data_IF_419182502547
#
_entry.id   IF_419182502547
#
_cell.length_a   1.000
_cell.length_b   1.000
_cell.length_c   1.000
_cell.angle_alpha   90.00
_cell.angle_beta   90.00
_cell.angle_gamma   90.00
#
_symmetry.space_group_name_H-M   'P 1'
#
loop_
_entity.id
_entity.type
_entity.pdbx_description
1 polymer ?
#
# COMPACT_ATOMS: atom_id res chain seq x y z
N UNK A 1 24.19 -8.44 17.18
CA UNK A 1 23.62 -7.09 17.30
C UNK A 1 22.18 -7.48 16.16
N UNK A 2 20.87 -7.26 17.22
CA UNK A 2 19.76 -6.93 16.84
C UNK A 2 19.26 -6.62 15.56
N UNK A 3 19.02 -7.09 14.09
CA UNK A 3 18.58 -5.90 13.17
C UNK A 3 17.22 -5.65 13.27
N UNK A 4 16.98 -4.89 14.20
CA UNK A 4 15.68 -3.92 14.17
C UNK A 4 16.12 -2.72 13.46
N UNK A 5 16.06 -2.83 12.52
CA UNK A 5 16.62 -1.62 11.06
C UNK A 5 15.46 -1.81 10.01
N UNK A 6 13.90 -1.46 10.74
CA UNK A 6 12.86 -1.37 10.09
C UNK A 6 13.29 -0.34 8.88
N UNK A 7 13.25 -0.37 7.15
CA UNK A 7 13.98 0.45 6.30
C UNK A 7 13.20 1.57 5.72
N UNK A 8 12.87 3.20 5.67
CA UNK A 8 12.10 4.05 5.25
C UNK A 8 13.27 4.22 3.68
N UNK A 9 12.37 3.78 2.78
CA UNK A 9 13.12 4.35 1.59
C UNK A 9 12.79 5.69 1.39
N UNK A 10 13.46 6.80 0.43
CA UNK A 10 13.58 8.28 0.46
C UNK A 10 11.87 8.53 -0.24
N UNK A 11 11.12 9.85 -0.20
CA UNK A 11 9.99 9.84 -0.92
C UNK A 11 9.42 9.49 -2.30
N UNK A 12 11.02 9.59 -3.38
CA UNK A 12 10.71 9.72 -4.43
C UNK A 12 10.84 8.49 -4.99
N UNK A 13 11.54 7.64 -4.64
CA UNK A 13 12.02 6.02 -3.96
C UNK A 13 10.49 5.17 -4.08
N UNK A 14 9.80 6.05 -3.00
CA UNK A 14 8.14 5.46 -2.48
C UNK A 14 7.02 5.87 -3.34
N UNK A 15 7.35 7.21 -3.59
CA UNK A 15 6.31 7.52 -4.86
C UNK A 15 6.38 6.38 -6.29
N UNK A 16 7.64 6.46 -7.20
CA UNK A 16 7.69 5.52 -8.04
C UNK A 16 7.05 3.85 -7.76
N UNK A 17 7.53 3.04 -6.62
CA UNK A 17 7.46 2.16 -6.21
C UNK A 17 5.77 2.48 -5.75
N UNK A 18 5.04 3.04 -5.41
CA UNK A 18 3.26 2.86 -5.30
C UNK A 18 3.18 2.86 -6.29
N UNK A 19 3.75 4.16 -7.54
CA UNK A 19 3.22 3.91 -8.97
C UNK A 19 3.39 2.83 -9.70
N UNK A 20 4.37 1.64 -9.71
CA UNK A 20 4.61 0.89 -9.91
C UNK A 20 3.95 -0.71 -9.25
N UNK A 21 3.67 -0.38 -8.18
CA UNK A 21 2.77 -1.39 -7.24
C UNK A 21 1.27 -1.39 -6.94
N UNK A 22 0.60 -0.32 -7.14
CA UNK A 22 -0.41 -0.19 -6.84
C UNK A 22 -1.18 0.43 -8.19
N UNK A 23 -0.70 1.67 -8.92
CA UNK A 23 -1.36 1.86 -10.19
C UNK A 23 -2.74 0.90 -10.79
N UNK A 24 -1.40 0.05 -11.32
CA UNK A 24 -2.49 -1.08 -12.17
C UNK A 24 -3.28 -1.96 -11.32
N UNK A 25 -3.29 -2.44 -9.71
CA UNK A 25 -4.14 -2.84 -9.19
C UNK A 25 -5.13 -2.01 -8.92
N UNK A 26 -5.34 -0.68 -8.51
CA UNK A 26 -6.16 0.12 -8.14
C UNK A 26 -7.00 0.86 -9.37
N UNK A 27 -6.44 0.94 -10.42
CA UNK A 27 -7.18 1.45 -11.53
C UNK A 27 -7.98 -0.25 -12.13
N UNK A 28 -7.37 -1.51 -12.11
CA UNK A 28 -8.09 -2.70 -12.33
C UNK A 28 -9.27 -2.80 -11.53
N UNK A 29 -9.46 -2.73 -9.87
CA UNK A 29 -10.32 -2.47 -8.78
C UNK A 29 -11.24 -1.71 -9.38
N UNK A 30 -10.89 -0.12 -9.48
CA UNK A 30 -12.07 0.97 -10.14
C UNK A 30 -12.46 0.69 -11.23
N UNK A 31 -12.03 0.19 -12.22
CA UNK A 31 -12.86 -0.12 -13.29
C UNK A 31 -14.11 -1.23 -13.05
N UNK A 32 -14.04 -2.37 -12.39
CA UNK A 32 -14.16 -3.19 -11.85
C UNK A 32 -15.96 -2.92 -10.83
N UNK A 33 -15.36 -1.73 -10.17
CA UNK A 33 -16.43 -1.12 -9.26
C UNK A 33 -17.08 0.09 -9.93
N UNK A 34 -16.53 0.87 -10.62
CA UNK A 34 -17.05 1.76 -11.27
C UNK A 34 -16.47 2.69 -10.03
N UNK A 35 -15.94 2.76 -9.57
CA UNK A 35 -15.22 4.16 -8.42
C UNK A 35 -13.89 4.87 -9.48
N UNK A 36 -13.57 6.10 -8.86
CA UNK A 36 -12.79 6.56 -9.46
C UNK A 36 -11.48 6.18 -8.49
N UNK A 37 -9.97 6.17 -9.97
CA UNK A 37 -8.65 5.58 -9.30
C UNK A 37 -7.40 6.37 -8.47
N UNK A 38 -8.38 7.65 -7.61
CA UNK A 38 -7.37 8.24 -7.16
C UNK A 38 -7.10 8.03 -5.92
N UNK A 39 -6.01 7.91 -5.18
CA UNK A 39 -5.79 7.73 -4.26
C UNK A 39 -4.87 8.58 -3.20
N UNK A 40 -4.86 8.35 -1.57
CA UNK A 40 -4.44 8.99 -0.57
C UNK A 40 -3.20 8.08 -0.05
N UNK A 41 -1.57 7.75 -0.13
CA UNK A 41 -0.82 6.95 0.69
C UNK A 41 0.23 7.17 1.33
N UNK A 42 0.48 6.32 2.29
CA UNK A 42 0.76 6.62 3.77
C UNK A 42 1.49 5.44 4.05
N UNK A 43 2.80 5.92 4.37
CA UNK A 43 3.80 5.09 4.79
C UNK A 43 4.24 5.15 5.97
N UNK A 44 4.31 3.65 6.60
CA UNK A 44 4.59 3.53 8.13
C UNK A 44 5.33 2.57 8.16
N UNK A 45 6.45 3.16 9.10
CA UNK A 45 7.91 2.84 9.73
C UNK A 45 7.88 2.92 11.34
N UNK A 46 8.56 1.85 12.13
CA UNK A 46 8.66 2.31 13.24
C UNK A 46 7.45 3.42 14.18
N UNK A 47 6.55 2.90 14.28
CA UNK A 47 5.05 3.09 14.69
C UNK A 47 4.93 4.62 13.94
N UNK A 48 5.69 5.63 12.86
CA UNK A 48 5.01 7.03 12.45
C UNK A 48 4.71 6.68 11.05
N UNK A 49 3.99 7.30 10.95
CA UNK A 49 3.23 7.89 9.95
C UNK A 49 3.89 8.71 8.88
N UNK A 50 3.76 8.77 7.48
CA UNK A 50 4.23 9.77 6.68
C UNK A 50 3.58 10.06 5.46
N UNK A 51 2.87 10.97 5.56
CA UNK A 51 2.01 11.06 4.58
C UNK A 51 2.69 10.88 3.26
N UNK A 52 2.68 10.74 1.89
CA UNK A 52 3.16 10.63 0.94
C UNK A 52 2.87 11.40 -0.49
N UNK A 53 1.06 11.11 -0.98
CA UNK A 53 0.40 11.71 -1.67
C UNK A 53 -0.85 11.73 -0.85
N UNK A 54 -0.55 13.55 -0.69
CA UNK A 54 -2.22 13.91 -0.07
C UNK A 54 -3.13 14.15 -1.47
N UNK A 55 -4.42 13.47 -1.34
CA UNK A 55 -5.80 13.97 -2.39
C UNK A 55 -6.81 13.96 -1.69
N UNK A 56 -7.24 15.19 -0.93
CA UNK A 56 -8.35 15.39 0.10
C UNK A 56 -9.55 14.64 -0.17
N UNK A 57 -9.62 14.22 -1.58
CA UNK A 57 -11.16 13.94 -2.21
C UNK A 57 -10.60 12.09 -2.48
N UNK A 58 -9.38 11.04 -2.18
CA UNK A 58 -9.43 10.25 -2.80
C UNK A 58 -10.56 9.23 -2.77
N UNK A 59 -10.84 8.20 -3.05
CA UNK A 59 -11.53 7.31 -3.50
C UNK A 59 -11.09 6.18 -2.58
N UNK A 60 -9.75 5.91 -3.03
CA UNK A 60 -8.93 4.85 -2.39
C UNK A 60 -8.16 5.30 -1.19
N UNK A 61 -7.83 5.01 -0.03
CA UNK A 61 -6.50 5.23 1.20
C UNK A 61 -5.62 3.74 0.86
N UNK A 62 -4.33 4.36 1.61
CA UNK A 62 -3.44 3.78 0.93
C UNK A 62 -2.29 3.32 1.84
N UNK A 63 -1.95 2.70 2.64
CA UNK A 63 -0.87 2.41 3.53
C UNK A 63 -0.06 1.34 2.81
N UNK A 64 1.07 1.94 3.41
CA UNK A 64 2.32 1.11 2.80
C UNK A 64 3.51 0.73 4.09
N UNK A 65 3.89 -0.26 4.16
CA UNK A 65 4.61 -0.93 5.76
C UNK A 65 5.68 -1.64 5.06
N UNK A 66 7.01 -1.52 5.39
CA UNK A 66 8.22 -1.56 4.69
C UNK A 66 8.93 -2.09 6.19
N UNK A 67 9.35 -3.70 5.87
CA UNK A 67 10.21 -4.22 6.63
C UNK A 67 11.63 -4.71 6.01
N UNK A 68 13.22 -4.18 6.52
CA UNK A 68 13.99 -5.45 6.47
C UNK A 68 14.20 -6.73 5.94
N UNK A 69 14.79 -6.92 5.03
CA UNK A 69 15.00 -8.32 4.18
C UNK A 69 16.28 -9.11 5.02
N UNK A 70 15.91 -10.35 4.97
CA UNK A 70 17.17 -11.00 5.21
C UNK A 70 18.51 -10.51 4.22
N UNK A 71 18.45 -10.28 2.93
CA UNK A 71 18.81 -9.90 1.65
C UNK A 71 19.28 -8.00 2.62
N UNK A 72 20.33 -7.44 2.03
CA UNK A 72 20.87 -5.93 2.67
C UNK A 72 20.38 -5.13 1.39
N UNK A 73 19.93 -5.97 0.07
CA UNK A 73 19.65 -5.31 -0.99
C UNK A 73 18.06 -5.08 -1.50
N UNK A 74 17.26 -5.67 -0.69
CA UNK A 74 16.00 -5.87 -0.67
C UNK A 74 15.43 -5.43 0.82
N UNK A 75 13.73 -4.53 -0.07
CA UNK A 75 13.07 -4.31 0.85
C UNK A 75 11.61 -5.04 0.77
N UNK A 76 11.42 -6.17 2.01
CA UNK A 76 9.80 -6.23 1.34
C UNK A 76 8.64 -5.27 1.97
N UNK A 77 7.91 -5.30 1.29
CA UNK A 77 6.66 -4.55 1.64
C UNK A 77 5.23 -5.31 1.35
N UNK A 78 4.61 -4.72 2.54
CA UNK A 78 3.11 -4.76 2.75
C UNK A 78 2.40 -3.33 2.16
N UNK A 79 1.39 -3.68 1.45
CA UNK A 79 0.64 -2.73 0.78
C UNK A 79 -0.46 -2.95 0.94
N UNK A 80 -1.41 -1.71 1.64
CA UNK A 80 -3.12 -2.13 2.24
C UNK A 80 -3.57 -0.73 1.31
N UNK A 81 -4.46 -1.39 0.16
CA UNK A 81 -5.29 -0.21 -0.25
C UNK A 81 -6.68 -0.65 0.27
N UNK A 82 -7.44 0.55 0.68
CA UNK A 82 -8.82 0.73 1.08
C UNK A 82 -9.59 1.45 0.16
N UNK A 83 -11.11 1.52 0.02
CA UNK A 83 -12.08 2.33 -0.48
C UNK A 83 -12.49 3.22 1.03
N UNK A 84 -12.28 4.86 0.59
CA UNK A 84 -12.20 5.61 1.90
C UNK A 84 -14.17 5.20 1.72
N UNK A 85 -15.08 4.74 1.48
CA UNK A 85 -16.22 4.60 1.41
C UNK A 85 -16.54 3.41 1.13
N UNK A 86 -17.55 2.34 1.86
CA UNK A 86 -18.22 1.48 1.27
C UNK A 86 -18.74 1.56 0.28
N UNK A 87 -18.80 0.19 -0.68
CA UNK A 87 -18.87 0.04 -1.47
C UNK A 87 -20.21 -1.57 -1.40
N UNK A 88 -21.62 -1.36 -2.21
CA UNK A 88 -22.70 -1.98 -2.48
C UNK A 88 -22.40 -3.70 -2.80
N UNK A 89 -20.85 -3.84 -3.01
CA UNK A 89 -20.51 -5.43 -3.67
C UNK A 89 -19.97 -5.77 -2.37
N UNK A 90 -19.98 -5.17 -1.23
CA UNK A 90 -19.30 -5.71 0.01
C UNK A 90 -17.69 -5.70 -0.36
N UNK A 91 -16.91 -5.17 -1.53
CA UNK A 91 -15.62 -5.14 -1.60
C UNK A 91 -14.85 -3.80 -0.99
N UNK A 92 -14.32 -4.07 0.07
CA UNK A 92 -13.41 -3.04 0.90
C UNK A 92 -12.31 -2.40 0.18
N UNK A 93 -11.60 -3.91 -0.13
CA UNK A 93 -9.97 -3.06 -0.64
C UNK A 93 -8.96 -4.59 -1.09
N UNK A 94 -7.67 -4.44 -0.73
CA UNK A 94 -6.89 -5.32 -1.09
C UNK A 94 -6.00 -5.29 -0.19
N UNK A 95 -4.70 -6.20 0.10
CA UNK A 95 -3.51 -6.47 0.98
C UNK A 95 -2.68 -6.70 -0.64
N UNK A 96 -1.09 -6.33 -0.69
CA UNK A 96 -0.71 -6.68 -1.34
C UNK A 96 0.63 -7.12 -0.54
N UNK A 97 1.62 -8.08 -0.61
CA UNK A 97 2.72 -8.42 0.26
C UNK A 97 3.62 -8.67 -0.97
N UNK A 98 4.86 -8.41 -0.76
CA UNK A 98 6.03 -8.53 -1.88
C UNK A 98 7.31 -7.48 -1.28
N UNK A 99 8.34 -7.73 -2.42
CA UNK A 99 9.54 -6.95 -2.28
C UNK A 99 10.00 -6.54 -3.43
N UNK A 100 10.62 -5.44 -3.55
CA UNK A 100 11.65 -5.11 -4.11
C UNK A 100 13.02 -4.82 -3.78
N UNK A 101 13.84 -4.68 -5.02
CA UNK A 101 15.64 -4.68 -4.70
C UNK A 101 15.64 -2.65 -4.60
N UNK A 102 16.27 -2.43 -3.38
CA UNK A 102 16.94 -1.05 -2.95
C UNK A 102 17.13 -0.43 -4.24
N UNK A 103 16.49 1.08 -4.52
CA UNK A 103 17.21 1.45 -5.37
C UNK A 103 16.45 1.30 -7.11
N UNK A 104 16.02 0.25 -7.22
CA UNK A 104 15.26 -0.36 -8.03
C UNK A 104 13.50 -0.56 -7.52
N UNK A 105 12.83 0.53 -7.51
CA UNK A 105 11.27 0.50 -7.13
C UNK A 105 10.15 -0.17 -8.10
N UNK A 106 11.00 0.30 -9.39
CA UNK A 106 10.20 -0.86 -10.26
C UNK A 106 10.38 -2.38 -10.52
N UNK A 107 11.36 -3.00 -9.71
CA UNK A 107 11.06 -4.29 -9.40
C UNK A 107 10.47 -5.01 -8.31
N UNK A 108 9.53 -4.42 -8.27
CA UNK A 108 8.28 -5.06 -7.47
C UNK A 108 7.86 -6.23 -7.49
N UNK A 109 7.55 -6.84 -6.65
CA UNK A 109 7.07 -8.44 -7.34
C UNK A 109 6.11 -8.44 -6.32
N UNK A 110 4.92 -8.68 -6.20
CA UNK A 110 3.50 -8.95 -5.22
C UNK A 110 3.76 -10.78 -5.34
N UNK A 111 4.18 -11.13 -4.09
CA UNK A 111 4.10 -12.85 -3.55
C UNK A 111 2.93 -13.16 -3.10
N UNK A 112 1.83 -11.98 -2.93
CA UNK A 112 0.45 -12.88 -2.86
C UNK A 112 -0.50 -11.21 -2.80
N UNK A 113 -1.92 -11.38 -3.16
CA UNK A 113 -2.52 -10.64 -3.07
C UNK A 113 -3.82 -11.29 -2.69
N UNK A 114 -4.48 -10.21 -1.75
CA UNK A 114 -5.66 -10.94 -0.79
C UNK A 114 -6.60 -9.89 -0.68
N UNK A 115 -7.54 -10.23 -1.33
CA UNK A 115 -9.27 -8.57 -1.74
C UNK A 115 -9.95 -9.12 -0.42
N UNK A 116 -10.03 -7.84 0.11
CA UNK A 116 -10.64 -7.79 1.56
C UNK A 116 -12.42 -7.12 0.62
N UNK A 117 -12.90 -7.89 1.22
CA UNK A 117 -14.75 -7.90 1.91
C UNK A 117 -14.95 -7.62 2.92
N UNK A 118 -15.99 -6.06 3.11
CA UNK A 118 -17.04 -6.19 4.56
C UNK A 118 -16.04 -6.86 5.24
N UNK A 119 -15.31 -5.82 6.54
CA UNK A 119 -15.74 -5.93 7.77
C UNK A 119 -16.82 -4.91 8.34
N UNK A 120 -18.13 -5.26 9.04
CA UNK A 120 -18.72 -4.35 9.64
C UNK A 120 -18.30 -4.08 10.85
N UNK A 121 -16.95 -3.54 10.78
CA UNK A 121 -16.06 -3.29 11.99
C UNK A 121 -15.17 -1.83 11.85
N UNK A 122 -15.26 -0.75 11.26
CA UNK A 122 -15.01 0.33 11.01
C UNK A 122 -14.88 0.53 11.97
N UNK A 123 -15.53 0.14 13.09
CA UNK A 123 -15.72 1.02 14.40
C UNK A 123 -14.59 0.56 15.32
N UNK A 124 -13.76 -0.04 15.03
CA UNK A 124 -12.58 -0.08 15.98
C UNK A 124 -11.09 0.50 15.47
N UNK A 125 -11.12 1.27 14.97
CA UNK A 125 -10.04 1.77 14.28
C UNK A 125 -9.87 3.25 14.41
N UNK A 126 -11.35 4.15 15.23
CA UNK A 126 -11.08 5.25 15.55
C UNK A 126 -10.94 5.59 17.26
#
# INVERSE_FOLDING_TARGET
MTVSDEFIPNTAELQAFLAAALTPEISRASADLGVESTYSAHAFARGKETLLLDSAASAWTVRATFRASHSPGRALVQLQAKLAAPHPSGYSGFTLKGGYDLGSPNTFAARSKTNEYNTAGFRAWA
#
